data_IF_007194186665
#
_entry.id   IF_007194186665
#
_cell.length_a   1.000
_cell.length_b   1.000
_cell.length_c   1.000
_cell.angle_alpha   90.00
_cell.angle_beta   90.00
_cell.angle_gamma   90.00
#
_symmetry.space_group_name_H-M   'P 1'
#
loop_
_entity.id
_entity.type
_entity.pdbx_description
1 polymer ?
#
# COMPACT_ATOMS: atom_id res chain seq x y z
N UNK A 1 10.82 -29.53 -10.87
CA UNK A 1 11.87 -29.34 -9.92
C UNK A 1 12.10 -28.18 -8.94
N UNK A 2 13.50 -28.19 -8.38
CA UNK A 2 13.80 -27.27 -7.23
C UNK A 2 13.42 -25.76 -8.18
N UNK A 3 13.08 -25.23 -7.50
CA UNK A 3 12.45 -23.11 -7.66
C UNK A 3 13.17 -22.60 -6.71
N UNK A 4 13.92 -21.50 -7.51
CA UNK A 4 14.55 -20.33 -6.76
C UNK A 4 13.73 -19.36 -6.52
N UNK A 5 13.93 -18.38 -5.84
CA UNK A 5 12.78 -17.24 -6.21
C UNK A 5 13.78 -15.85 -6.94
N UNK A 6 12.80 -15.06 -7.59
CA UNK A 6 13.01 -14.20 -8.84
C UNK A 6 12.27 -13.21 -8.56
N UNK A 7 12.26 -12.29 -9.57
CA UNK A 7 11.60 -10.70 -9.34
C UNK A 7 10.70 -10.89 -10.80
N UNK A 8 10.86 -12.23 -11.40
CA UNK A 8 9.74 -11.94 -13.21
C UNK A 8 8.45 -11.59 -13.04
N UNK A 9 8.26 -10.51 -13.97
CA UNK A 9 6.91 -10.17 -14.04
C UNK A 9 7.54 -8.46 -13.58
N UNK A 10 8.37 -8.05 -12.65
CA UNK A 10 8.54 -6.58 -12.59
C UNK A 10 9.58 -6.23 -14.02
N UNK A 11 8.87 -5.36 -14.38
CA UNK A 11 9.44 -4.56 -15.26
C UNK A 11 10.86 -4.10 -15.02
N UNK A 12 11.36 -3.01 -13.97
CA UNK A 12 12.06 -2.52 -13.48
C UNK A 12 13.45 -3.64 -13.06
N UNK A 13 13.03 -4.82 -12.52
CA UNK A 13 13.90 -6.14 -11.99
C UNK A 13 14.08 -6.83 -13.68
N UNK A 14 13.56 -7.11 -14.15
CA UNK A 14 13.42 -8.57 -15.40
C UNK A 14 13.49 -7.89 -16.38
N UNK A 15 13.42 -6.38 -16.95
CA UNK A 15 13.44 -6.36 -18.34
C UNK A 15 14.84 -5.39 -18.61
N UNK A 16 15.22 -5.31 -19.62
CA UNK A 16 16.88 -5.03 -20.25
C UNK A 16 15.92 -3.58 -21.79
N UNK A 17 16.71 -2.18 -21.45
CA UNK A 17 16.71 -1.25 -22.48
C UNK A 17 17.75 -1.29 -23.42
N UNK A 18 17.55 -1.09 -24.44
CA UNK A 18 18.45 -1.02 -25.83
C UNK A 18 19.11 0.07 -25.33
N UNK A 19 20.83 0.02 -25.20
CA UNK A 19 21.78 0.89 -24.81
C UNK A 19 22.09 1.64 -26.20
N UNK A 20 22.38 1.11 -27.48
CA UNK A 20 22.54 0.96 -29.00
C UNK A 20 23.54 -0.12 -29.33
N UNK A 21 24.27 0.40 -30.17
CA UNK A 21 24.91 -0.86 -31.13
C UNK A 21 26.36 -0.64 -30.86
N UNK A 22 27.17 -1.53 -31.15
CA UNK A 22 28.57 -1.58 -30.90
C UNK A 22 29.41 -1.18 -32.39
N UNK A 23 30.54 -1.31 -32.52
CA UNK A 23 31.31 -1.30 -33.49
C UNK A 23 31.17 -2.09 -34.67
N UNK A 24 30.84 -3.06 -34.54
CA UNK A 24 30.21 -4.62 -35.63
C UNK A 24 28.95 -4.31 -35.41
N UNK A 25 27.86 -3.54 -35.44
CA UNK A 25 26.36 -3.09 -35.87
C UNK A 25 24.98 -4.24 -34.47
N UNK A 26 25.98 -4.98 -33.49
CA UNK A 26 24.96 -5.45 -32.44
C UNK A 26 24.77 -4.36 -31.82
N UNK A 27 23.26 -4.81 -31.49
CA UNK A 27 22.99 -4.47 -30.54
C UNK A 27 23.10 -4.89 -29.15
N UNK A 28 23.15 -3.68 -28.13
CA UNK A 28 23.55 -3.58 -26.75
C UNK A 28 22.22 -3.50 -25.83
N UNK A 29 21.86 -4.58 -25.23
CA UNK A 29 20.83 -4.62 -23.88
C UNK A 29 21.49 -4.06 -22.73
N UNK A 30 21.27 -3.36 -21.69
CA UNK A 30 21.46 -3.40 -20.44
C UNK A 30 20.32 -3.51 -19.47
N UNK A 31 20.05 -3.93 -18.08
CA UNK A 31 19.64 -4.52 -16.93
C UNK A 31 18.46 -2.68 -17.07
N UNK A 32 17.25 -2.85 -17.01
CA UNK A 32 16.40 -1.41 -16.76
C UNK A 32 16.68 -0.63 -15.64
N UNK A 33 16.89 -1.68 -14.53
CA UNK A 33 17.52 -0.88 -13.13
C UNK A 33 19.34 -0.54 -13.09
N UNK A 34 20.03 -0.72 -14.14
CA UNK A 34 21.27 -0.34 -14.35
C UNK A 34 21.40 0.62 -15.32
N UNK A 35 20.67 1.62 -15.46
CA UNK A 35 20.77 2.84 -16.53
C UNK A 35 20.92 4.06 -15.33
N UNK A 36 20.15 4.13 -14.16
CA UNK A 36 20.50 4.75 -12.65
C UNK A 36 20.68 3.96 -11.64
N UNK A 37 21.29 4.52 -10.71
CA UNK A 37 20.95 4.05 -9.31
C UNK A 37 19.23 3.87 -8.70
N UNK A 38 18.45 2.49 -9.12
CA UNK A 38 17.24 2.46 -8.42
C UNK A 38 17.09 1.61 -6.94
N UNK A 39 16.45 1.73 -6.43
CA UNK A 39 16.54 0.87 -5.52
C UNK A 39 16.19 -0.67 -5.36
N UNK A 40 16.94 -1.72 -4.58
CA UNK A 40 16.07 -2.91 -4.85
C UNK A 40 15.23 -3.28 -4.09
N UNK A 41 14.29 -4.50 -4.52
CA UNK A 41 13.03 -4.66 -3.51
C UNK A 41 13.39 -5.44 -2.46
N UNK A 42 14.61 -6.00 -2.14
CA UNK A 42 14.93 -6.78 -0.85
C UNK A 42 15.53 -5.77 0.13
N UNK A 43 15.32 -4.33 -0.11
CA UNK A 43 16.52 -3.57 0.81
C UNK A 43 14.91 -2.61 1.01
N UNK A 44 13.13 -3.01 0.45
CA UNK A 44 12.31 -2.87 0.95
C UNK A 44 11.84 -3.22 2.54
N UNK A 45 11.67 -2.47 3.40
CA UNK A 45 10.89 -2.28 5.21
C UNK A 45 9.62 -2.34 4.69
N UNK A 46 8.87 -3.58 5.19
CA UNK A 46 7.52 -3.33 4.71
C UNK A 46 6.72 -3.50 5.82
N UNK A 47 5.87 -2.35 5.90
CA UNK A 47 4.50 -2.60 7.06
C UNK A 47 3.42 -1.99 6.26
N UNK A 48 2.32 -1.87 6.96
CA UNK A 48 1.10 -1.71 6.33
C UNK A 48 -0.56 -1.71 7.24
N UNK A 49 -1.45 -1.48 7.31
CA UNK A 49 -2.78 -1.91 7.84
C UNK A 49 -3.57 -2.73 7.12
N UNK A 50 -4.49 -3.06 7.76
CA UNK A 50 -5.59 -4.21 7.31
C UNK A 50 -6.84 -4.70 8.20
N UNK A 51 -7.84 -4.44 7.67
CA UNK A 51 -9.20 -4.44 8.64
C UNK A 51 -9.12 -5.40 9.40
N UNK A 52 -8.62 -6.90 8.51
CA UNK A 52 -8.35 -8.35 9.70
C UNK A 52 -6.71 -8.35 10.25
N UNK A 53 -6.99 -8.70 11.47
CA UNK A 53 -5.89 -8.96 12.38
C UNK A 53 -4.69 -9.87 12.64
N UNK A 54 -5.35 -11.10 11.25
CA UNK A 54 -4.30 -11.71 11.18
C UNK A 54 -2.90 -11.67 10.45
N UNK A 55 -1.77 -12.64 11.18
CA UNK A 55 -1.08 -12.11 10.97
C UNK A 55 -0.44 -13.05 9.24
N UNK A 56 0.95 -12.09 8.92
CA UNK A 56 1.45 -12.38 7.15
C UNK A 56 1.50 -13.95 6.97
N UNK A 57 2.00 -14.71 7.96
CA UNK A 57 1.45 -16.19 8.05
C UNK A 57 0.47 -17.07 7.53
N UNK A 58 -0.49 -16.78 8.06
CA UNK A 58 -1.87 -16.91 8.51
C UNK A 58 -3.00 -15.89 6.93
N UNK A 59 -2.20 -14.88 6.74
CA UNK A 59 -2.98 -13.98 5.25
C UNK A 59 -2.06 -14.84 3.98
N UNK A 60 -1.05 -15.42 4.09
CA UNK A 60 -0.47 -16.20 3.34
C UNK A 60 -0.93 -17.75 2.77
N UNK A 61 -1.47 -18.63 4.08
CA UNK A 61 -2.86 -19.69 4.04
C UNK A 61 -3.83 -19.47 3.56
N UNK A 62 -4.59 -18.26 3.59
CA UNK A 62 -5.99 -17.78 3.36
C UNK A 62 -5.71 -17.72 1.88
N UNK A 63 -4.80 -16.58 1.32
CA UNK A 63 -4.40 -16.20 0.27
C UNK A 63 -4.03 -17.51 -1.06
N UNK A 64 -3.54 -18.76 -0.60
CA UNK A 64 -3.63 -19.74 -1.18
C UNK A 64 -3.05 -19.62 -2.68
N UNK A 65 -1.63 -18.57 -2.70
CA UNK A 65 -0.81 -18.24 -4.01
C UNK A 65 0.22 -18.96 -3.74
N UNK A 66 1.41 -18.94 -2.90
CA UNK A 66 2.25 -19.59 -2.65
C UNK A 66 2.40 -21.16 -3.05
N UNK A 67 3.08 -22.09 -3.19
CA UNK A 67 3.02 -23.20 -3.28
C UNK A 67 3.33 -23.17 -1.79
N UNK A 68 2.84 -24.95 -1.41
CA UNK A 68 2.73 -25.32 0.33
C UNK A 68 4.02 -25.44 1.04
N UNK A 69 5.05 -25.80 -0.03
CA UNK A 69 6.55 -25.91 0.42
C UNK A 69 7.11 -24.42 0.42
N UNK A 70 6.84 -23.84 -0.15
CA UNK A 70 7.40 -22.78 0.38
C UNK A 70 6.93 -22.03 1.34
N UNK A 71 5.44 -21.97 1.51
CA UNK A 71 4.52 -21.48 2.80
C UNK A 71 5.13 -21.80 3.86
N UNK A 72 5.58 -23.07 4.13
CA UNK A 72 6.40 -24.14 5.19
C UNK A 72 7.73 -23.04 5.64
N UNK A 73 8.02 -23.06 4.94
CA UNK A 73 9.65 -22.16 4.50
C UNK A 73 9.44 -20.64 5.21
N UNK A 74 8.22 -20.28 5.19
CA UNK A 74 8.51 -18.76 4.88
C UNK A 74 7.52 -18.11 5.89
N UNK A 75 6.34 -19.48 7.01
CA UNK A 75 5.79 -19.32 7.84
C UNK A 75 6.15 -18.86 9.20
N UNK A 76 7.47 -19.60 9.06
CA UNK A 76 8.44 -19.03 11.30
C UNK A 76 8.15 -17.26 10.92
N UNK A 77 9.05 -16.78 9.74
CA UNK A 77 9.17 -15.59 9.64
C UNK A 77 8.07 -14.42 9.27
N UNK A 78 7.13 -14.75 8.38
CA UNK A 78 5.95 -13.98 8.34
C UNK A 78 4.88 -14.11 9.28
N UNK A 79 4.78 -15.21 10.13
CA UNK A 79 4.06 -15.13 11.09
C UNK A 79 4.28 -13.87 12.31
N UNK A 80 5.17 -13.84 12.46
CA UNK A 80 5.82 -12.12 13.21
C UNK A 80 5.92 -10.98 12.76
N UNK A 81 4.74 -10.93 11.81
CA UNK A 81 4.36 -9.63 10.80
C UNK A 81 2.78 -9.34 11.03
N UNK A 82 2.48 -8.60 11.77
CA UNK A 82 0.59 -8.22 11.68
C UNK A 82 0.92 -6.95 11.11
N UNK A 83 -0.35 -6.85 10.81
CA UNK A 83 -0.66 -5.44 10.22
C UNK A 83 -1.26 -4.55 11.49
N UNK A 84 -0.99 -3.54 11.29
CA UNK A 84 -1.80 -2.52 11.63
C UNK A 84 -3.08 -2.24 11.75
N UNK A 85 -4.10 -2.03 12.79
CA UNK A 85 -5.48 -1.54 12.92
C UNK A 85 -5.90 -0.52 11.56
N UNK A 86 -6.59 -0.59 10.51
CA UNK A 86 -7.39 0.28 9.85
C UNK A 86 -8.73 0.88 9.89
N UNK A 87 -8.39 1.75 9.22
CA UNK A 87 -10.16 2.57 9.06
C UNK A 87 -10.95 1.69 8.30
N UNK A 88 -12.30 1.84 8.96
CA UNK A 88 -13.16 1.19 8.17
C UNK A 88 -14.83 1.33 7.95
N UNK A 89 -15.42 1.96 7.11
CA UNK A 89 -16.45 3.13 6.98
C UNK A 89 -16.76 1.72 6.08
N UNK A 90 -18.32 0.95 6.60
CA UNK A 90 -18.77 -0.09 5.88
C UNK A 90 -19.30 0.15 4.35
N UNK A 91 -19.68 1.50 4.33
CA UNK A 91 -20.72 2.26 3.25
C UNK A 91 -19.66 2.25 1.85
N UNK A 92 -18.40 2.12 2.12
CA UNK A 92 -17.31 2.09 1.25
C UNK A 92 -16.80 1.12 0.22
N UNK A 93 -17.17 -0.42 0.86
CA UNK A 93 -17.08 -1.37 0.16
C UNK A 93 -17.92 -2.54 0.65
N UNK A 94 -17.89 -3.63 -0.06
CA UNK A 94 -19.28 -5.00 0.37
C UNK A 94 -19.20 -5.27 1.39
N UNK A 95 -20.47 -5.04 1.83
CA UNK A 95 -21.02 -5.67 2.89
C UNK A 95 -20.74 -7.18 3.24
N UNK A 96 -20.54 -7.66 2.60
CA UNK A 96 -19.87 -9.21 3.00
C UNK A 96 -18.02 -9.39 3.39
N UNK A 97 -17.68 -7.56 3.77
CA UNK A 97 -16.09 -7.86 4.55
C UNK A 97 -16.61 -7.58 5.80
N UNK A 98 -17.73 -7.28 6.11
CA UNK A 98 -18.10 -6.82 7.77
C UNK A 98 -17.70 -8.06 9.13
N UNK A 99 -17.81 -9.87 8.38
CA UNK A 99 -16.66 -10.47 9.00
C UNK A 99 -15.17 -10.43 9.10
N UNK A 100 -14.70 -9.80 8.26
CA UNK A 100 -13.28 -9.98 7.84
C UNK A 100 -12.48 -9.03 9.23
N UNK A 101 -13.58 -7.30 9.22
CA UNK A 101 -13.30 -6.73 10.06
C UNK A 101 -13.32 -6.46 11.66
N UNK A 102 -12.12 -7.05 11.91
CA UNK A 102 -11.79 -7.56 13.54
C UNK A 102 -10.43 -6.43 13.66
N UNK A 103 -9.53 -5.96 13.10
CA UNK A 103 -8.58 -4.95 13.21
C UNK A 103 -8.72 -3.68 13.11
N UNK A 104 -9.81 -2.79 13.72
CA UNK A 104 -10.18 -1.49 13.48
C UNK A 104 -9.24 -0.71 14.15
N UNK A 105 -8.88 0.92 13.97
CA UNK A 105 -8.79 1.80 14.36
C UNK A 105 -10.03 2.23 15.37
N UNK A 106 -9.95 2.26 17.07
CA UNK A 106 -11.03 2.58 17.50
C UNK A 106 -11.55 3.87 16.76
N UNK A 107 -13.17 3.76 17.39
CA UNK A 107 -14.06 4.78 16.32
C UNK A 107 -14.28 6.01 16.80
N UNK A 108 -13.56 6.69 16.06
CA UNK A 108 -13.75 8.39 16.10
C UNK A 108 -14.39 9.20 15.03
N UNK A 109 -14.07 10.61 15.13
CA UNK A 109 -14.09 11.05 14.08
C UNK A 109 -12.93 10.91 12.77
N UNK A 110 -13.81 11.06 11.92
CA UNK A 110 -12.48 11.10 10.34
C UNK A 110 -11.10 12.18 10.90
N UNK A 111 -11.26 13.17 11.53
CA UNK A 111 -10.19 14.19 11.67
C UNK A 111 -9.33 13.02 12.74
N UNK A 112 -9.71 12.41 13.72
CA UNK A 112 -9.36 11.21 14.69
C UNK A 112 -7.86 10.41 13.74
N UNK A 113 -8.89 9.66 12.89
CA UNK A 113 -8.65 8.49 11.78
C UNK A 113 -7.15 9.34 11.18
N UNK A 114 -7.83 10.43 10.43
CA UNK A 114 -6.16 11.24 9.64
C UNK A 114 -5.49 11.02 10.41
N UNK A 115 -5.43 11.63 11.74
CA UNK A 115 -4.17 12.31 12.65
C UNK A 115 -3.97 10.72 13.63
N UNK A 116 -4.32 9.71 13.72
CA UNK A 116 -3.42 8.32 13.86
C UNK A 116 -2.96 7.57 12.70
N UNK A 117 -3.97 7.77 11.43
CA UNK A 117 -3.23 7.59 10.42
C UNK A 117 -1.40 8.11 10.30
N UNK A 118 -1.47 9.75 10.45
CA UNK A 118 -0.17 10.68 10.27
C UNK A 118 0.90 10.18 11.39
N UNK A 119 0.32 9.55 12.53
CA UNK A 119 1.26 9.21 13.66
C UNK A 119 1.94 7.65 13.31
N UNK A 120 1.16 6.98 12.71
CA UNK A 120 1.46 5.57 12.32
C UNK A 120 2.68 5.81 11.43
N UNK A 121 2.41 6.67 10.43
CA UNK A 121 3.45 6.75 9.35
C UNK A 121 4.65 7.18 9.86
N UNK A 122 4.45 8.39 10.70
CA UNK A 122 5.80 8.99 11.74
C UNK A 122 6.80 8.29 12.56
N UNK A 123 5.57 7.31 13.19
CA UNK A 123 6.14 6.03 13.92
C UNK A 123 6.91 5.08 13.45
N UNK A 124 6.05 4.22 11.95
CA UNK A 124 7.06 3.43 11.12
C UNK A 124 8.43 4.16 10.62
N UNK A 125 8.04 5.46 10.19
CA UNK A 125 9.15 5.88 9.58
C UNK A 125 10.63 5.99 10.88
N UNK A 126 10.00 6.60 11.92
CA UNK A 126 11.35 6.40 13.10
C UNK A 126 11.84 5.12 13.46
N UNK A 127 10.69 4.51 14.21
CA UNK A 127 11.03 2.86 14.08
C UNK A 127 11.90 2.13 13.45
N UNK A 128 11.60 2.79 12.04
CA UNK A 128 13.15 1.77 10.96
C UNK A 128 14.22 2.54 10.54
N UNK A 129 14.73 3.70 10.83
CA UNK A 129 15.06 4.41 10.37
C UNK A 129 15.12 4.62 9.16
N UNK A 130 13.57 5.07 8.79
CA UNK A 130 14.03 5.38 7.42
C UNK A 130 13.71 7.01 6.97
N UNK A 131 14.20 7.09 5.50
CA UNK A 131 14.33 8.83 5.09
C UNK A 131 13.49 8.66 4.18
N UNK A 132 13.01 8.00 3.79
CA UNK A 132 11.52 7.88 2.70
C UNK A 132 10.77 6.89 2.95
N UNK A 133 9.32 6.87 2.82
CA UNK A 133 8.30 6.13 3.24
C UNK A 133 7.15 6.78 1.81
N UNK A 134 6.89 5.43 1.35
CA UNK A 134 5.48 5.61 0.29
C UNK A 134 4.68 4.60 0.57
N UNK A 135 3.07 5.09 0.59
CA UNK A 135 2.09 4.51 0.83
C UNK A 135 1.60 3.71 -0.22
N UNK A 136 1.06 2.97 -0.44
CA UNK A 136 0.30 2.54 -1.35
C UNK A 136 -0.94 1.62 -1.18
N UNK A 137 -1.96 1.95 -1.53
CA UNK A 137 -3.68 1.30 -1.59
C UNK A 137 -3.41 0.21 -2.36
N UNK A 138 -3.50 -0.91 -1.30
CA UNK A 138 -4.05 -2.56 -1.97
C UNK A 138 -4.95 -2.98 -1.30
N UNK A 139 -5.94 -2.35 -0.99
CA UNK A 139 -7.15 -2.84 -0.32
C UNK A 139 -8.35 -3.12 -1.35
N UNK A 140 -8.95 -3.46 -0.46
CA UNK A 140 -10.41 -4.03 -1.06
C UNK A 140 -10.84 -2.42 -2.05
N UNK A 141 -11.21 -2.70 -3.36
CA UNK A 141 -11.67 -1.66 -4.17
C UNK A 141 -13.10 -1.15 -3.47
N UNK A 142 -13.17 0.66 -3.26
CA UNK A 142 -14.19 1.16 -2.80
C UNK A 142 -14.96 1.64 -3.81
N UNK A 143 -16.66 1.81 -3.36
CA UNK A 143 -17.42 2.80 -4.64
C UNK A 143 -16.83 3.86 -4.75
N UNK A 144 -17.19 4.56 -5.32
CA UNK A 144 -16.67 5.72 -6.01
C UNK A 144 -16.99 7.32 -5.11
N UNK A 145 -16.57 8.18 -4.69
CA UNK A 145 -17.15 9.53 -3.97
C UNK A 145 -17.57 10.16 -4.87
N UNK A 146 -18.88 11.31 -4.62
CA UNK A 146 -19.55 12.28 -5.22
C UNK A 146 -18.50 13.21 -4.91
N UNK A 147 -18.25 13.81 -6.45
CA UNK A 147 -17.33 14.96 -6.60
C UNK A 147 -18.02 16.45 -6.68
N UNK A 148 -18.40 17.47 -6.25
CA UNK A 148 -19.23 18.72 -5.91
C UNK A 148 -18.20 19.94 -5.50
N UNK A 149 -18.53 21.18 -5.87
CA UNK A 149 -18.31 22.04 -4.66
C UNK A 149 -18.85 22.36 -3.49
N UNK A 150 -17.59 22.55 -2.31
CA UNK A 150 -18.45 22.64 -0.97
C UNK A 150 -17.87 21.64 -0.61
N UNK A 151 -17.31 20.05 -1.16
CA UNK A 151 -17.03 18.34 -0.89
C UNK A 151 -15.33 18.46 -1.04
N UNK A 152 -14.92 18.85 -1.67
CA UNK A 152 -13.46 17.79 -2.49
C UNK A 152 -12.72 18.58 -3.70
N UNK A 153 -13.36 19.72 -3.98
CA UNK A 153 -13.40 20.36 -5.55
C UNK A 153 -11.53 21.61 -5.07
N UNK A 154 -11.38 21.40 -3.81
CA UNK A 154 -10.47 22.58 -3.40
C UNK A 154 -9.73 21.94 -2.54
N UNK A 155 -8.09 21.73 -2.09
CA UNK A 155 -8.06 21.41 -0.89
C UNK A 155 -8.50 21.41 0.43
N UNK A 156 -8.49 22.75 0.34
CA UNK A 156 -9.75 23.68 1.73
C UNK A 156 -10.92 22.45 2.23
N UNK A 157 -11.64 22.36 0.88
CA UNK A 157 -13.34 21.72 0.94
C UNK A 157 -12.44 20.34 1.82
N UNK A 158 -11.64 19.55 0.71
CA UNK A 158 -11.27 18.10 1.56
C UNK A 158 -10.69 17.92 2.78
N UNK A 159 -10.34 19.41 3.31
CA UNK A 159 -9.64 18.88 4.76
C UNK A 159 -10.74 19.05 5.48
N UNK A 160 -11.15 20.24 5.13
CA UNK A 160 -12.96 20.90 5.99
C UNK A 160 -14.29 20.02 6.09
N UNK A 161 -14.41 18.82 5.27
CA UNK A 161 -14.81 17.75 4.99
C UNK A 161 -14.91 16.64 5.75
N UNK A 162 -13.06 16.44 6.22
CA UNK A 162 -12.65 15.56 6.93
C UNK A 162 -13.30 16.00 8.74
N UNK A 163 -12.75 17.22 8.66
CA UNK A 163 -12.71 17.87 9.83
C UNK A 163 -14.56 17.77 10.24
N UNK A 164 -15.66 17.98 9.28
CA UNK A 164 -16.51 17.62 9.40
C UNK A 164 -17.17 16.67 9.53
N UNK A 165 -16.47 15.69 9.39
CA UNK A 165 -17.00 14.04 9.01
C UNK A 165 -17.92 13.55 8.00
N UNK A 166 -17.72 14.55 7.03
CA UNK A 166 -19.00 14.32 5.74
C UNK A 166 -18.37 12.76 5.47
N UNK A 167 -19.78 11.94 5.21
CA UNK A 167 -20.07 10.88 4.66
C UNK A 167 -19.60 10.57 3.34
N UNK A 168 -19.38 11.32 2.45
CA UNK A 168 -18.82 10.87 1.10
C UNK A 168 -16.75 11.25 1.11
N UNK A 169 -16.60 11.54 2.37
CA UNK A 169 -14.88 11.46 2.72
C UNK A 169 -14.43 9.78 3.18
N UNK A 170 -14.21 9.04 1.70
CA UNK A 170 -13.42 7.31 2.01
C UNK A 170 -12.67 7.13 2.68
N UNK A 171 -12.48 6.01 3.10
CA UNK A 171 -11.23 5.35 3.55
C UNK A 171 -9.91 6.08 3.04
N UNK A 172 -10.05 5.34 1.75
CA UNK A 172 -8.90 6.26 0.75
C UNK A 172 -8.25 7.43 0.72
N UNK A 173 -8.90 8.42 0.66
CA UNK A 173 -8.69 9.83 0.98
C UNK A 173 -8.20 10.44 2.44
N UNK A 174 -9.03 9.25 3.20
CA UNK A 174 -7.99 9.83 4.66
C UNK A 174 -6.76 9.13 4.27
N UNK A 175 -6.32 8.24 3.92
CA UNK A 175 -5.09 7.86 3.40
C UNK A 175 -4.47 8.09 2.74
N UNK A 176 -4.84 9.02 2.04
CA UNK A 176 -4.30 9.87 0.91
C UNK A 176 -4.04 10.86 1.38
N UNK A 177 -4.48 11.99 2.53
CA UNK A 177 -3.99 13.28 3.05
C UNK A 177 -3.29 12.65 3.82
N UNK A 178 -3.50 11.70 4.29
CA UNK A 178 -2.29 11.39 6.05
C UNK A 178 -0.35 11.66 5.33
N UNK A 179 -0.67 10.46 4.02
CA UNK A 179 -0.03 10.34 2.98
C UNK A 179 0.95 11.55 2.93
N UNK A 180 -0.09 12.34 2.39
CA UNK A 180 0.49 14.10 1.81
C UNK A 180 0.92 15.02 2.72
N UNK A 181 -0.11 14.71 3.87
CA UNK A 181 0.25 15.57 4.93
C UNK A 181 1.85 15.39 6.04
N UNK A 182 2.09 14.09 5.53
CA UNK A 182 3.35 13.69 5.94
C UNK A 182 4.50 13.59 4.63
N UNK A 183 4.33 13.84 3.61
CA UNK A 183 4.94 14.43 2.55
C UNK A 183 5.65 13.02 2.23
N UNK A 184 4.88 12.17 2.06
CA UNK A 184 4.95 10.72 1.39
C UNK A 184 4.33 10.40 0.48
N UNK A 185 4.87 10.20 -0.47
CA UNK A 185 4.32 9.36 -1.94
C UNK A 185 2.77 8.75 -1.46
N UNK A 186 1.74 8.66 -2.45
CA UNK A 186 0.60 7.98 -2.12
C UNK A 186 0.47 7.01 -3.51
N UNK A 187 0.36 6.08 -3.92
CA UNK A 187 -0.07 5.34 -5.05
C UNK A 187 -1.63 4.73 -4.87
N UNK A 188 -2.68 5.11 -5.35
CA UNK A 188 -3.68 4.19 -5.67
C UNK A 188 -3.59 3.03 -6.82
N UNK A 189 -3.74 1.99 -6.22
CA UNK A 189 -3.77 0.74 -6.75
C UNK A 189 -5.01 -0.08 -7.44
N UNK A 190 -6.03 0.48 -6.63
CA UNK A 190 -7.50 0.04 -6.98
C UNK A 190 -7.70 1.38 -7.38
N UNK A 191 -9.04 0.83 -8.55
CA UNK A 191 -10.24 1.90 -9.34
C UNK A 191 -10.48 3.02 -8.78
N UNK A 192 -11.08 3.17 -7.45
CA UNK A 192 -11.94 3.98 -6.86
C UNK A 192 -11.42 5.41 -7.19
N UNK A 193 -12.16 6.54 -7.12
CA UNK A 193 -11.65 8.13 -7.60
C UNK A 193 -11.11 8.55 -6.08
N UNK A 194 -10.34 7.73 -5.19
CA UNK A 194 -9.87 8.36 -4.19
C UNK A 194 -8.89 9.69 -4.62
#
# INVERSE_FOLDING_TARGET
GEQFPNYYGSLTQSTTIRLGSNNEGKEIHIPFNTILPMLHPNDIVIGGWDINGANIGEAMERACVFDYALQEKLKPKLSKLKPLPSIYYPDFIAANQEDRANNLIPKGTKQQDLEHLRNDIRTFKRNNNLEKVIILWTANTERYTDVRPGLNTTKEEVLQSIADNDDEISPSNIFACAAILENCPYINGSPQNT
#
